data_IF_674231707952
#
_entry.id   IF_674231707952
#
_cell.length_a   1.000
_cell.length_b   1.000
_cell.length_c   1.000
_cell.angle_alpha   90.00
_cell.angle_beta   90.00
_cell.angle_gamma   90.00
#
_symmetry.space_group_name_H-M   'P 1'
#
loop_
_entity.id
_entity.type
_entity.pdbx_description
1 polymer ?
#
# COMPACT_ATOMS: atom_id res chain seq x y z
N UNK A 1 13.36 0.74 -38.60
CA UNK A 1 11.89 0.95 -38.45
C UNK A 1 11.88 -0.12 -37.17
N UNK A 2 12.30 0.77 -36.14
CA UNK A 2 11.98 0.21 -34.51
C UNK A 2 11.23 -0.90 -34.59
N UNK A 3 10.84 -1.59 -34.41
CA UNK A 3 9.99 -2.62 -34.14
C UNK A 3 9.47 -2.06 -32.46
N UNK A 4 7.78 -2.54 -31.99
CA UNK A 4 7.14 -2.40 -30.56
C UNK A 4 8.16 -2.86 -29.98
N UNK A 5 9.07 -2.06 -29.24
CA UNK A 5 9.94 -2.36 -28.15
C UNK A 5 9.29 -2.36 -27.12
N UNK A 6 7.93 -1.60 -27.04
CA UNK A 6 7.00 -1.68 -25.72
C UNK A 6 6.43 -3.01 -25.53
N UNK A 7 6.03 -3.39 -26.53
CA UNK A 7 5.24 -4.66 -26.45
C UNK A 7 6.45 -5.60 -25.93
N UNK A 8 7.90 -5.73 -27.27
CA UNK A 8 8.76 -6.79 -26.48
C UNK A 8 8.98 -6.83 -24.96
N UNK A 9 9.21 -5.41 -24.35
CA UNK A 9 9.87 -5.56 -23.01
C UNK A 9 8.61 -5.66 -21.80
N UNK A 10 7.29 -6.09 -22.39
CA UNK A 10 5.89 -6.33 -21.76
C UNK A 10 6.75 -7.84 -20.74
N UNK A 11 6.87 -7.83 -19.85
CA UNK A 11 7.18 -9.26 -18.87
C UNK A 11 5.29 -10.01 -18.55
N UNK A 12 5.31 -11.31 -18.55
CA UNK A 12 3.96 -12.04 -17.41
C UNK A 12 3.19 -11.03 -16.45
N UNK A 13 4.45 -10.65 -16.02
CA UNK A 13 3.46 -9.66 -14.63
C UNK A 13 3.17 -8.41 -14.73
N UNK A 14 3.80 -7.92 -15.92
CA UNK A 14 3.01 -6.54 -16.43
C UNK A 14 1.40 -6.86 -17.42
N UNK A 15 1.88 -8.06 -18.08
CA UNK A 15 0.33 -8.28 -19.02
C UNK A 15 -0.69 -8.98 -17.98
N UNK A 16 -0.10 -9.28 -16.65
CA UNK A 16 -1.36 -9.87 -15.51
C UNK A 16 -1.52 -8.79 -15.15
N UNK A 17 -0.71 -7.44 -14.44
CA UNK A 17 -1.15 -5.79 -13.94
C UNK A 17 -2.26 -5.45 -14.67
N UNK A 18 -1.82 -4.81 -16.14
CA UNK A 18 -2.44 -4.39 -17.20
C UNK A 18 -3.81 -5.22 -17.53
N UNK A 19 -4.02 -6.11 -17.03
CA UNK A 19 -5.40 -7.32 -17.62
C UNK A 19 -5.83 -8.30 -16.05
N UNK A 20 -5.96 -9.22 -16.42
CA UNK A 20 -5.44 -10.38 -14.79
C UNK A 20 -5.15 -11.82 -15.26
N UNK A 21 -4.53 -12.23 -14.67
CA UNK A 21 -4.04 -13.76 -14.34
C UNK A 21 -5.22 -14.59 -15.02
N UNK A 22 -6.18 -14.15 -15.16
CA UNK A 22 -7.36 -15.22 -15.89
C UNK A 22 -7.29 -14.89 -17.64
N UNK A 23 -7.20 -13.84 -18.33
CA UNK A 23 -7.13 -13.24 -19.27
C UNK A 23 -5.87 -13.91 -19.86
N UNK A 24 -4.47 -13.66 -19.02
CA UNK A 24 -3.28 -14.24 -19.99
C UNK A 24 -3.21 -15.32 -19.68
N UNK A 25 -3.22 -15.98 -18.86
CA UNK A 25 -3.18 -17.57 -19.14
C UNK A 25 -4.04 -18.17 -19.86
N UNK A 26 -5.60 -17.79 -20.43
CA UNK A 26 -6.16 -18.12 -21.82
C UNK A 26 -5.49 -18.02 -22.60
N UNK A 27 -5.39 -16.50 -22.97
CA UNK A 27 -4.56 -15.83 -23.83
C UNK A 27 -3.18 -17.02 -24.29
N UNK A 28 -2.03 -17.17 -23.46
CA UNK A 28 -1.03 -17.79 -23.44
C UNK A 28 -1.12 -18.97 -23.63
N UNK A 29 -2.34 -19.92 -23.32
CA UNK A 29 -2.48 -21.33 -23.87
C UNK A 29 -2.53 -21.21 -25.39
N UNK A 30 -3.84 -20.44 -25.64
CA UNK A 30 -4.04 -20.31 -27.02
C UNK A 30 -2.58 -19.90 -27.90
N UNK A 31 -2.09 -18.98 -27.58
CA UNK A 31 -1.21 -19.16 -28.41
C UNK A 31 -0.09 -20.24 -28.82
N UNK A 32 0.41 -20.83 -27.46
CA UNK A 32 0.94 -21.52 -27.38
C UNK A 32 0.39 -23.23 -28.00
N UNK A 33 -1.42 -23.31 -28.03
CA UNK A 33 -1.62 -24.39 -28.63
C UNK A 33 -1.56 -23.80 -30.10
N UNK A 34 -1.02 -23.21 -30.72
CA UNK A 34 -1.42 -23.09 -32.07
C UNK A 34 -2.30 -22.54 -32.45
N UNK A 35 -3.30 -21.61 -31.93
CA UNK A 35 -4.88 -21.55 -32.00
C UNK A 35 -4.54 -19.62 -31.97
N UNK A 36 -3.54 -19.07 -31.88
CA UNK A 36 -3.84 -18.00 -31.52
C UNK A 36 -3.34 -17.22 -32.78
N UNK A 37 -3.58 -15.82 -32.99
CA UNK A 37 -3.44 -14.55 -33.93
C UNK A 37 -2.45 -14.57 -34.85
N UNK A 38 -2.68 -14.51 -36.32
CA UNK A 38 -1.34 -14.12 -36.85
C UNK A 38 -1.34 -13.17 -36.75
N UNK A 39 -0.03 -12.40 -36.59
CA UNK A 39 0.23 -10.81 -36.79
C UNK A 39 1.31 -10.66 -37.32
N UNK A 40 0.36 -9.20 -37.81
CA UNK A 40 1.49 -8.04 -38.85
C UNK A 40 1.39 -6.82 -38.08
N UNK A 41 3.06 -6.24 -38.61
CA UNK A 41 3.22 -5.20 -37.68
C UNK A 41 3.02 -4.09 -39.26
N UNK A 42 2.02 -3.24 -38.95
CA UNK A 42 2.10 -2.09 -39.71
C UNK A 42 1.89 -0.44 -39.23
N UNK A 43 3.75 -0.35 -39.48
CA UNK A 43 4.70 1.01 -38.99
C UNK A 43 4.63 0.58 -36.92
N UNK A 44 3.88 1.55 -36.47
CA UNK A 44 3.52 1.42 -34.97
C UNK A 44 2.08 0.68 -34.47
N UNK A 45 1.37 0.10 -35.61
CA UNK A 45 0.79 -0.28 -35.09
C UNK A 45 0.88 -2.38 -34.95
N UNK A 46 0.50 -2.84 -34.31
CA UNK A 46 0.50 -4.42 -34.27
C UNK A 46 -0.98 -4.98 -34.47
N UNK A 47 -1.25 -5.60 -35.85
CA UNK A 47 -2.40 -6.31 -35.83
C UNK A 47 -2.40 -7.71 -35.84
N UNK A 48 -3.61 -8.81 -34.91
CA UNK A 48 -3.42 -9.64 -34.74
C UNK A 48 -4.97 -10.32 -35.46
N UNK A 49 -4.78 -11.04 -36.20
CA UNK A 49 -6.02 -11.94 -37.25
C UNK A 49 -5.79 -13.97 -36.34
N UNK A 50 -7.25 -13.88 -35.68
CA UNK A 50 -7.58 -14.95 -35.39
C UNK A 50 -8.25 -15.62 -36.30
N UNK A 51 -7.90 -17.04 -35.59
CA UNK A 51 -8.52 -18.25 -36.62
C UNK A 51 -10.44 -18.22 -36.82
N UNK A 52 -10.93 -17.63 -35.47
CA UNK A 52 -12.47 -17.65 -35.87
C UNK A 52 -12.80 -15.96 -35.86
N UNK A 53 -11.98 -15.48 -36.78
CA UNK A 53 -12.25 -13.70 -37.56
C UNK A 53 -12.32 -13.00 -36.68
N UNK A 54 -11.94 -12.92 -35.51
CA UNK A 54 -11.67 -11.99 -34.71
C UNK A 54 -10.74 -10.73 -34.92
N UNK A 55 -10.41 -9.28 -34.73
CA UNK A 55 -9.02 -8.74 -35.33
C UNK A 55 -9.17 -7.94 -33.91
N UNK A 56 -7.78 -8.04 -34.19
CA UNK A 56 -7.37 -6.65 -32.84
C UNK A 56 -5.95 -5.85 -33.45
N UNK A 57 -6.24 -4.56 -33.32
CA UNK A 57 -5.11 -3.66 -33.33
C UNK A 57 -4.70 -3.28 -31.89
N UNK A 58 -3.47 -3.04 -31.91
CA UNK A 58 -2.70 -2.40 -30.53
C UNK A 58 -1.32 -1.46 -30.71
N UNK A 59 -2.22 -0.20 -31.15
CA UNK A 59 -1.50 1.30 -31.40
C UNK A 59 -0.29 1.51 -30.05
N UNK A 60 0.38 2.59 -30.08
CA UNK A 60 0.78 3.26 -29.31
C UNK A 60 -0.02 3.21 -28.25
N UNK A 61 0.52 3.65 -26.94
CA UNK A 61 -0.78 4.24 -25.79
C UNK A 61 -1.10 3.45 -25.31
N UNK A 62 -0.49 2.18 -24.76
CA UNK A 62 -0.32 0.92 -24.06
C UNK A 62 -1.90 0.28 -24.30
N UNK A 63 -1.90 -0.89 -23.34
CA UNK A 63 -2.66 -1.85 -24.17
C UNK A 63 -4.47 -1.18 -23.47
N UNK A 64 -5.01 -0.70 -23.20
CA UNK A 64 -5.99 0.43 -22.85
C UNK A 64 -6.57 1.50 -24.53
N UNK A 65 -5.41 1.87 -24.96
CA UNK A 65 -5.96 1.58 -26.57
C UNK A 65 -5.97 0.96 -27.46
N UNK A 66 -6.01 -0.19 -27.13
CA UNK A 66 -6.01 -1.35 -27.76
C UNK A 66 -7.18 -1.93 -28.40
N UNK A 67 -7.98 -1.48 -29.67
CA UNK A 67 -8.77 -1.83 -30.41
C UNK A 67 -9.19 -3.43 -30.56
N UNK A 68 -10.20 -4.14 -29.73
CA UNK A 68 -10.67 -5.27 -30.41
C UNK A 68 -12.26 -5.26 -31.10
N UNK A 69 -12.46 -6.21 -32.18
CA UNK A 69 -13.90 -6.46 -32.44
C UNK A 69 -14.46 -7.49 -31.80
N UNK A 70 -13.61 -8.07 -30.86
CA UNK A 70 -15.00 -8.57 -30.03
C UNK A 70 -16.11 -7.75 -28.84
N UNK A 71 -15.71 -6.71 -28.63
CA UNK A 71 -16.46 -5.70 -28.49
C UNK A 71 -16.24 -5.48 -26.86
N UNK A 72 -15.23 -5.89 -26.34
CA UNK A 72 -14.64 -5.82 -25.00
C UNK A 72 -14.01 -4.07 -24.55
N UNK A 73 -15.03 -3.54 -23.73
CA UNK A 73 -14.14 -2.09 -23.57
C UNK A 73 -12.65 -2.45 -22.40
N UNK A 74 -11.87 -2.46 -23.60
CA UNK A 74 -10.03 -2.07 -23.40
C UNK A 74 -9.59 -4.38 -23.76
N UNK A 75 -8.39 -3.97 -22.65
CA UNK A 75 -7.40 -5.06 -22.89
C UNK A 75 -8.15 -6.55 -22.32
N UNK A 76 -8.55 -7.10 -23.46
CA UNK A 76 -9.30 -8.58 -23.74
C UNK A 76 -8.01 -9.69 -23.85
N UNK A 77 -8.58 -11.16 -23.82
CA UNK A 77 -7.50 -12.24 -24.14
C UNK A 77 -7.42 -11.79 -25.21
N UNK A 78 -7.65 -11.47 -26.41
CA UNK A 78 -7.19 -11.51 -27.86
C UNK A 78 -6.20 -9.94 -28.08
N UNK A 79 -6.28 -9.11 -27.36
CA UNK A 79 -5.08 -7.91 -27.18
C UNK A 79 -3.90 -8.75 -26.44
N UNK A 80 -4.26 -9.49 -25.03
CA UNK A 80 -2.95 -10.24 -24.70
C UNK A 80 -2.16 -11.40 -25.85
N UNK A 81 -3.12 -12.13 -26.47
CA UNK A 81 -2.55 -13.52 -27.70
C UNK A 81 -2.03 -12.46 -28.24
N UNK A 82 -2.57 -11.17 -29.30
CA UNK A 82 -1.68 -10.69 -29.70
C UNK A 82 -0.14 -10.30 -29.52
N UNK A 83 -0.17 -9.32 -28.20
CA UNK A 83 1.30 -9.06 -27.50
C UNK A 83 1.95 -10.11 -27.52
N UNK A 84 1.64 -11.43 -27.19
CA UNK A 84 2.50 -12.82 -27.06
C UNK A 84 2.66 -13.17 -27.80
N UNK A 85 1.78 -13.34 -29.08
CA UNK A 85 2.01 -14.13 -30.67
C UNK A 85 3.03 -12.52 -31.06
N UNK A 86 3.11 -11.64 -30.88
CA UNK A 86 4.33 -10.20 -31.42
C UNK A 86 5.75 -10.55 -30.81
N UNK A 87 5.27 -10.77 -29.42
CA UNK A 87 7.29 -11.00 -28.82
C UNK A 87 7.40 -12.40 -29.42
N UNK A 88 6.60 -13.75 -29.89
CA UNK A 88 6.98 -14.89 -30.16
C UNK A 88 7.56 -14.68 -31.72
N UNK A 89 7.16 -14.02 -32.17
CA UNK A 89 7.13 -13.51 -33.75
C UNK A 89 8.60 -12.24 -33.91
N UNK A 90 8.49 -11.79 -32.92
CA UNK A 90 9.83 -11.03 -32.70
C UNK A 90 11.29 -12.06 -33.27
N UNK A 91 13.04 -11.45 -33.20
CA UNK A 91 13.60 -11.89 -33.41
C UNK A 91 13.64 -13.16 -31.80
N UNK A 92 13.76 -13.77 -32.15
CA UNK A 92 13.59 -15.09 -31.08
C UNK A 92 14.28 -14.51 -29.72
N UNK A 93 13.32 -14.32 -28.63
CA UNK A 93 13.40 -14.29 -27.48
C UNK A 93 14.42 -15.14 -27.12
N UNK A 94 15.82 -15.23 -27.43
CA UNK A 94 16.96 -15.60 -26.31
C UNK A 94 16.86 -14.55 -25.38
N UNK A 95 16.88 -15.24 -24.25
CA UNK A 95 17.06 -14.45 -22.53
C UNK A 95 17.69 -13.29 -23.11
N UNK A 96 17.79 -12.20 -22.96
CA UNK A 96 18.25 -10.87 -23.14
C UNK A 96 18.71 -10.41 -21.02
N UNK A 97 19.68 -11.74 -20.75
CA UNK A 97 20.54 -12.13 -19.53
C UNK A 97 21.85 -11.88 -20.76
N UNK A 98 22.51 -10.38 -20.86
CA UNK A 98 23.49 -10.13 -21.74
C UNK A 98 23.58 -9.09 -22.61
N UNK A 99 22.67 -7.61 -22.29
CA UNK A 99 23.21 -6.12 -22.38
C UNK A 99 23.35 -5.59 -21.10
N UNK A 100 23.40 -5.32 -20.22
CA UNK A 100 23.62 -4.44 -19.05
C UNK A 100 22.64 -3.19 -19.95
N UNK A 101 20.83 -2.95 -18.83
CA UNK A 101 19.86 -2.31 -19.42
C UNK A 101 20.58 -1.03 -19.34
N UNK A 102 20.69 -0.10 -20.50
CA UNK A 102 21.33 1.28 -20.61
C UNK A 102 21.01 2.13 -19.63
N UNK A 103 21.40 2.61 -18.29
CA UNK A 103 20.83 2.87 -16.86
C UNK A 103 20.11 3.74 -17.22
N UNK A 104 18.49 3.38 -16.94
CA UNK A 104 17.41 4.05 -17.42
C UNK A 104 16.55 4.53 -16.07
N UNK A 105 15.77 5.20 -15.71
CA UNK A 105 15.40 5.95 -14.47
C UNK A 105 14.08 6.11 -14.90
N UNK A 106 12.95 5.93 -14.06
CA UNK A 106 11.57 6.62 -14.34
C UNK A 106 11.56 8.36 -13.86
N UNK A 107 12.72 8.45 -13.58
CA UNK A 107 13.07 9.60 -12.94
C UNK A 107 13.76 10.43 -14.16
N UNK A 108 13.87 10.13 -15.69
CA UNK A 108 14.21 10.45 -16.42
C UNK A 108 13.11 11.43 -17.03
N UNK A 109 11.60 10.92 -17.18
CA UNK A 109 10.34 11.37 -17.49
C UNK A 109 10.62 13.38 -16.95
N UNK A 110 10.20 13.93 -17.65
CA UNK A 110 10.21 15.52 -17.48
C UNK A 110 8.47 15.82 -17.16
N UNK A 111 8.12 17.26 -16.58
CA UNK A 111 7.10 17.18 -15.73
C UNK A 111 5.77 17.70 -17.60
N UNK A 112 6.71 17.70 -18.40
CA UNK A 112 5.90 17.94 -19.67
C UNK A 112 5.25 16.81 -20.15
N UNK A 113 6.16 15.61 -20.07
CA UNK A 113 5.90 14.09 -20.61
C UNK A 113 4.75 13.73 -19.16
N UNK A 114 5.01 13.80 -18.02
CA UNK A 114 3.85 13.75 -17.06
C UNK A 114 2.95 14.34 -17.64
N UNK A 115 2.26 15.63 -17.74
CA UNK A 115 1.21 16.12 -17.56
C UNK A 115 0.75 16.01 -19.30
N UNK A 116 1.55 15.79 -20.28
CA UNK A 116 0.39 15.36 -21.47
C UNK A 116 0.08 14.12 -21.54
N UNK A 117 0.63 13.01 -20.33
CA UNK A 117 -0.34 11.73 -19.84
C UNK A 117 -1.46 12.29 -19.14
N UNK A 118 -1.18 12.40 -17.94
CA UNK A 118 -1.87 12.40 -16.58
C UNK A 118 -3.25 13.81 -16.78
N UNK A 119 -3.01 14.42 -17.48
CA UNK A 119 -3.48 16.26 -17.81
C UNK A 119 -3.61 17.01 -16.70
N UNK A 120 -3.73 18.24 -16.92
CA UNK A 120 -3.63 19.61 -16.19
C UNK A 120 -3.71 19.37 -14.33
N UNK A 121 -5.29 18.34 -14.65
CA UNK A 121 -6.03 18.23 -13.35
C UNK A 121 -4.85 17.80 -12.11
N UNK A 122 -4.53 16.34 -12.74
CA UNK A 122 -3.76 15.47 -11.91
C UNK A 122 -2.53 16.17 -11.80
N UNK A 123 -2.00 16.91 -12.79
CA UNK A 123 -0.78 17.61 -12.39
C UNK A 123 -1.11 18.53 -11.71
N UNK A 124 -1.92 19.17 -11.26
CA UNK A 124 -2.49 19.99 -10.40
C UNK A 124 -2.35 19.31 -9.01
N UNK A 125 -2.80 18.58 -8.90
CA UNK A 125 -3.18 17.49 -7.66
C UNK A 125 -1.71 17.23 -6.93
N UNK A 126 -0.99 16.74 -8.02
CA UNK A 126 0.51 16.28 -7.62
C UNK A 126 1.07 17.45 -7.11
N UNK A 127 1.44 18.61 -7.86
CA UNK A 127 2.03 19.47 -7.36
C UNK A 127 2.00 20.05 -5.84
N UNK A 128 0.40 20.07 -5.62
CA UNK A 128 0.21 20.43 -4.14
C UNK A 128 0.87 19.44 -3.33
N UNK A 129 0.53 17.77 -3.59
CA UNK A 129 0.96 17.15 -2.76
C UNK A 129 2.51 17.12 -2.06
N UNK A 130 3.36 17.27 -4.02
CA UNK A 130 5.18 17.99 -3.71
C UNK A 130 4.94 19.21 -2.95
N UNK A 131 4.08 20.32 -2.98
CA UNK A 131 4.24 21.23 -2.09
C UNK A 131 4.26 20.88 -0.61
N UNK A 132 2.93 20.34 -0.49
CA UNK A 132 2.93 19.77 1.12
C UNK A 132 3.87 18.91 2.01
N UNK A 133 4.83 18.22 0.43
CA UNK A 133 5.48 16.86 1.22
C UNK A 133 5.01 15.72 1.56
N UNK A 134 5.46 14.94 1.15
CA UNK A 134 5.22 13.31 1.23
C UNK A 134 6.36 12.17 1.25
N UNK A 135 5.85 11.37 1.94
CA UNK A 135 7.06 9.97 1.86
C UNK A 135 6.93 8.76 0.90
N UNK A 136 8.07 8.83 0.32
CA UNK A 136 8.74 7.32 -0.59
C UNK A 136 9.55 6.73 -0.41
N UNK A 137 9.27 5.45 -1.14
CA UNK A 137 10.59 4.21 -0.47
C UNK A 137 10.65 3.64 -2.25
N UNK A 138 12.06 4.15 -2.60
CA UNK A 138 12.07 3.87 -4.14
C UNK A 138 12.98 2.06 -4.12
N UNK A 139 12.49 1.32 -5.04
CA UNK A 139 12.76 0.12 -4.97
C UNK A 139 13.58 0.26 -6.42
N UNK A 140 14.72 -0.73 -6.66
CA UNK A 140 15.36 -0.15 -7.96
C UNK A 140 15.24 -1.52 -8.47
N UNK A 141 15.21 -2.11 -9.43
CA UNK A 141 15.29 -3.35 -10.75
C UNK A 141 16.87 -4.18 -10.48
N UNK A 142 16.27 -5.03 -9.95
CA UNK A 142 16.96 -6.25 -9.44
C UNK A 142 16.96 -7.26 -10.21
N UNK A 143 17.57 -8.54 -10.31
CA UNK A 143 17.81 -9.40 -11.10
C UNK A 143 16.15 -10.02 -10.94
N UNK A 144 15.97 -10.17 -8.92
CA UNK A 144 14.38 -10.82 -8.48
C UNK A 144 13.30 -10.53 -8.81
N UNK A 145 13.60 -9.16 -9.03
CA UNK A 145 12.73 -7.82 -8.87
C UNK A 145 12.80 -7.27 -10.56
N UNK A 146 12.78 -7.01 -11.41
CA UNK A 146 13.18 -6.74 -12.92
C UNK A 146 12.53 -5.02 -13.00
N UNK A 147 11.44 -5.03 -12.44
CA UNK A 147 10.50 -3.91 -12.96
C UNK A 147 10.37 -2.88 -11.49
N UNK A 148 10.88 -1.64 -11.66
CA UNK A 148 11.44 -0.87 -10.80
C UNK A 148 9.75 -0.22 -10.39
N UNK A 149 9.70 0.03 -8.45
CA UNK A 149 8.44 0.60 -7.98
C UNK A 149 8.78 1.78 -7.40
N UNK A 150 7.73 2.28 -6.80
CA UNK A 150 7.85 3.79 -6.09
C UNK A 150 6.68 3.23 -4.81
N UNK A 151 6.74 3.02 -3.29
CA UNK A 151 5.59 3.01 -2.21
C UNK A 151 5.81 4.60 -2.03
N UNK A 152 4.23 4.75 -1.83
CA UNK A 152 3.66 5.87 -1.30
C UNK A 152 2.67 5.60 -0.58
N UNK A 153 2.21 7.09 0.76
CA UNK A 153 1.67 6.30 1.88
C UNK A 153 0.24 5.80 2.09
N UNK A 154 -0.14 5.86 0.32
CA UNK A 154 -1.55 5.17 0.49
C UNK A 154 -1.48 4.21 -1.09
N UNK A 155 -0.22 4.00 -1.29
CA UNK A 155 -0.36 2.90 -2.87
C UNK A 155 0.78 2.38 -3.75
N UNK A 156 1.30 1.89 -3.93
CA UNK A 156 3.06 1.81 -5.10
C UNK A 156 2.34 2.20 -6.71
N UNK A 157 3.49 2.29 -7.07
CA UNK A 157 4.12 3.16 -8.58
C UNK A 157 4.88 1.83 -9.14
N UNK A 158 4.29 0.97 -10.08
CA UNK A 158 5.18 0.18 -10.94
C UNK A 158 5.61 0.91 -12.51
N UNK A 159 6.80 0.76 -12.83
CA UNK A 159 6.70 1.19 -14.08
C UNK A 159 7.04 0.12 -15.26
N UNK A 160 6.14 -0.90 -15.61
CA UNK A 160 6.49 -1.80 -16.03
C UNK A 160 7.27 -1.88 -17.77
N UNK A 161 7.15 -0.68 -18.46
CA UNK A 161 7.96 -0.48 -19.57
C UNK A 161 9.00 0.41 -19.29
N UNK A 162 10.04 0.10 -19.87
CA UNK A 162 11.37 0.89 -19.40
C UNK A 162 10.87 2.03 -20.89
N UNK A 163 11.27 3.30 -20.02
CA UNK A 163 10.90 4.48 -21.26
C UNK A 163 9.66 4.57 -21.32
N UNK A 164 9.13 4.05 -21.25
CA UNK A 164 7.40 4.46 -21.88
C UNK A 164 6.39 4.50 -20.41
N UNK A 165 6.03 5.93 -20.34
CA UNK A 165 4.99 6.14 -18.58
C UNK A 165 3.59 5.67 -18.68
N UNK A 166 3.01 5.54 -20.49
CA UNK A 166 1.66 5.00 -20.55
C UNK A 166 2.00 3.76 -20.23
N UNK A 167 2.58 3.08 -19.75
CA UNK A 167 2.83 1.55 -18.79
C UNK A 167 2.64 1.86 -17.14
N UNK A 168 2.97 2.48 -16.68
CA UNK A 168 2.98 3.21 -15.46
C UNK A 168 1.59 2.58 -14.74
N UNK A 169 1.72 2.11 -13.70
CA UNK A 169 0.72 1.28 -12.67
C UNK A 169 0.89 1.73 -11.50
N UNK A 170 -0.55 2.22 -10.73
CA UNK A 170 -0.70 2.72 -9.32
C UNK A 170 -1.66 1.15 -9.15
N UNK A 171 -1.70 0.81 -7.94
CA UNK A 171 -2.69 -0.25 -7.27
C UNK A 171 -3.71 0.53 -6.53
N UNK A 172 -3.60 1.79 -6.34
CA UNK A 172 -4.63 2.35 -5.95
C UNK A 172 -5.72 2.73 -7.40
N UNK A 173 -7.01 2.95 -7.17
CA UNK A 173 -7.80 3.28 -8.36
C UNK A 173 -8.00 4.81 -8.17
N UNK A 174 -7.62 4.95 -9.49
CA UNK A 174 -7.87 6.48 -10.00
C UNK A 174 -7.27 7.54 -9.30
N UNK A 175 -5.82 7.10 -8.59
CA UNK A 175 -4.79 8.32 -8.36
C UNK A 175 -3.47 8.57 -9.02
N UNK A 176 -3.70 8.99 -10.83
CA UNK A 176 -3.12 9.34 -11.55
C UNK A 176 -2.01 10.47 -11.37
N UNK A 177 -2.30 11.25 -10.53
CA UNK A 177 -1.54 11.97 -9.49
C UNK A 177 -0.59 11.24 -8.96
N UNK A 178 -0.40 9.73 -8.60
CA UNK A 178 0.44 9.22 -7.90
C UNK A 178 1.63 8.91 -9.06
N UNK A 179 1.31 8.91 -9.82
CA UNK A 179 2.93 8.86 -11.26
C UNK A 179 3.83 9.37 -11.34
N UNK A 180 2.70 10.60 -11.01
CA UNK A 180 4.20 12.38 -11.15
C UNK A 180 4.51 12.09 -9.55
N UNK A 181 3.77 11.32 -8.71
CA UNK A 181 4.99 11.79 -7.74
C UNK A 181 5.87 10.54 -7.07
N UNK A 182 5.66 9.35 -7.85
CA UNK A 182 6.46 8.75 -8.00
C UNK A 182 7.56 8.91 -8.89
N UNK A 183 7.32 9.51 -10.19
CA UNK A 183 8.35 9.90 -10.62
C UNK A 183 9.44 11.38 -9.99
N UNK A 184 8.89 11.96 -9.57
CA UNK A 184 9.66 13.21 -8.43
C UNK A 184 10.30 12.18 -7.28
N UNK A 185 9.73 11.15 -6.75
CA UNK A 185 10.15 10.35 -5.88
C UNK A 185 11.94 9.69 -6.48
N UNK A 186 10.89 9.30 -7.48
CA UNK A 186 13.13 8.89 -8.18
C UNK A 186 13.39 9.59 -8.51
N UNK A 187 13.43 11.00 -8.75
CA UNK A 187 14.87 12.23 -8.90
C UNK A 187 14.89 12.51 -7.72
N UNK A 188 14.42 12.55 -6.43
CA UNK A 188 14.89 12.88 -5.43
C UNK A 188 15.72 11.99 -4.74
N UNK A 189 15.61 10.54 -4.47
CA UNK A 189 16.06 9.58 -4.27
C UNK A 189 17.37 9.56 -5.25
N UNK A 190 17.77 9.62 -6.56
CA UNK A 190 18.94 9.46 -7.54
C UNK A 190 19.75 10.50 -7.08
N UNK A 191 19.43 12.02 -6.30
CA UNK A 191 20.37 12.56 -5.71
C UNK A 191 20.75 12.04 -4.20
N UNK A 192 19.51 11.40 -3.35
CA UNK A 192 20.21 11.25 -2.29
C UNK A 192 20.98 9.34 -2.02
N UNK A 193 20.86 8.44 -3.07
CA UNK A 193 20.58 6.90 -3.34
C UNK A 193 21.19 6.54 -2.11
N UNK A 194 22.94 7.03 -2.05
CA UNK A 194 23.44 6.73 -0.98
C UNK A 194 23.49 6.84 0.57
N UNK A 195 22.07 8.09 0.86
CA UNK A 195 21.73 8.18 1.99
C UNK A 195 20.78 7.54 2.36
N UNK A 196 19.73 7.23 1.57
CA UNK A 196 18.58 6.11 1.61
C UNK A 196 18.65 5.53 1.49
N UNK A 197 19.00 5.15 0.59
CA UNK A 197 19.13 3.40 0.45
C UNK A 197 17.71 2.94 0.15
N UNK A 198 17.05 1.98 0.28
CA UNK A 198 15.71 1.49 0.37
C UNK A 198 15.06 1.68 1.47
N UNK A 199 14.96 3.15 2.57
CA UNK A 199 14.18 3.45 3.27
C UNK A 199 13.16 4.55 2.65
N UNK A 200 12.01 4.48 3.60
CA UNK A 200 11.42 5.93 3.61
C UNK A 200 11.90 7.25 3.95
N UNK A 201 12.06 8.12 2.82
CA UNK A 201 12.55 9.65 2.64
C UNK A 201 11.35 10.70 2.21
N UNK A 202 11.73 11.86 2.83
CA UNK A 202 10.83 12.74 2.79
C UNK A 202 11.08 13.42 1.36
N UNK A 203 10.14 14.04 0.54
CA UNK A 203 9.85 14.37 -0.96
C UNK A 203 9.48 15.60 -0.88
N UNK A 204 9.61 16.53 -1.50
CA UNK A 204 9.37 17.77 -1.44
C UNK A 204 8.92 18.53 0.59
N UNK A 205 8.30 19.26 -0.10
CA UNK A 205 7.53 19.95 1.25
C UNK A 205 7.92 21.22 1.34
N UNK A 206 7.78 22.12 2.09
CA UNK A 206 8.50 23.55 3.05
C UNK A 206 9.75 23.15 2.99
N UNK A 207 10.96 23.77 2.94
CA UNK A 207 12.54 23.48 3.40
C UNK A 207 12.32 23.81 4.45
N UNK A 208 12.46 22.13 5.02
CA UNK A 208 12.95 22.78 6.43
C UNK A 208 14.40 23.01 6.20
N UNK A 209 14.77 24.45 7.10
CA UNK A 209 15.44 24.72 7.44
C UNK A 209 16.38 24.31 8.18
N UNK A 210 17.91 24.22 7.77
CA UNK A 210 18.79 23.43 8.51
C UNK A 210 18.56 23.31 9.61
N UNK A 211 18.28 21.73 10.08
CA UNK A 211 18.47 21.30 11.46
C UNK A 211 18.23 19.93 11.41
N UNK A 212 18.94 19.21 11.89
CA UNK A 212 20.67 19.60 12.88
C UNK A 212 20.76 17.90 13.22
N UNK A 213 22.00 17.54 12.39
CA UNK A 213 22.10 15.79 12.89
C UNK A 213 22.41 15.72 14.21
N UNK A 214 21.84 14.81 14.98
CA UNK A 214 21.97 13.95 16.07
C UNK A 214 20.98 13.59 16.57
N UNK A 215 20.80 12.21 17.04
CA UNK A 215 19.74 11.59 18.07
C UNK A 215 20.52 9.90 17.91
N UNK A 216 21.60 9.82 18.09
CA UNK A 216 22.43 8.35 18.56
C UNK A 216 22.11 9.06 20.11
N UNK A 217 21.83 8.39 20.75
CA UNK A 217 21.96 8.67 22.38
C UNK A 217 22.33 7.23 22.63
N UNK A 218 23.66 7.00 22.71
CA UNK A 218 24.79 6.27 22.75
C UNK A 218 25.34 6.39 24.33
N UNK A 219 25.03 5.45 25.43
CA UNK A 219 25.27 5.99 27.24
C UNK A 219 26.59 6.21 26.89
N UNK A 220 27.56 7.19 27.55
CA UNK A 220 28.68 7.63 27.70
C UNK A 220 28.87 6.83 29.15
N UNK A 221 29.87 5.88 29.61
CA UNK A 221 30.28 5.81 30.84
C UNK A 221 31.78 5.60 30.70
N UNK A 222 32.41 6.47 31.47
CA UNK A 222 33.79 6.36 32.17
C UNK A 222 34.03 7.85 33.28
N UNK A 223 34.45 7.39 34.23
CA UNK A 223 35.17 8.04 34.91
C UNK A 223 34.97 8.22 36.96
N UNK A 224 35.95 7.05 36.95
CA UNK A 224 35.85 6.70 38.52
C UNK A 224 36.36 7.60 39.23
N UNK A 225 35.96 7.32 40.95
CA UNK A 225 36.66 7.65 42.34
C UNK A 225 36.75 6.64 42.84
N UNK A 226 37.97 6.19 43.78
CA UNK A 226 38.43 5.26 45.03
C UNK A 226 37.96 5.79 45.92
N UNK A 227 38.07 4.55 46.67
CA UNK A 227 38.70 5.03 48.20
C UNK A 227 37.64 4.40 49.07
N UNK A 228 37.95 3.38 49.89
CA UNK A 228 37.23 2.63 51.56
C UNK A 228 36.86 3.29 52.21
N UNK A 229 35.95 2.91 53.71
CA UNK A 229 36.56 1.29 54.07
C UNK A 229 35.24 1.15 55.15
N UNK A 230 34.84 0.03 55.97
CA UNK A 230 34.55 -0.49 57.02
C UNK A 230 33.14 -0.35 57.80
N UNK A 231 32.11 -1.21 57.61
CA UNK A 231 32.02 -1.44 59.06
C UNK A 231 30.71 -1.24 59.12
N UNK A 232 29.81 -2.41 59.91
CA UNK A 232 28.04 -2.08 60.13
C UNK A 232 28.58 -2.52 61.36
N UNK A 233 27.33 -2.62 62.49
CA UNK A 233 26.14 -3.42 62.19
C UNK A 233 24.61 -3.04 63.14
N UNK A 234 23.66 -3.96 62.62
CA UNK A 234 22.32 -3.92 62.78
C UNK A 234 21.48 -3.36 63.70
N UNK A 235 20.61 -2.97 64.35
CA UNK A 235 19.27 -4.62 64.72
C UNK A 235 18.19 -4.33 64.44
N UNK A 236 17.32 -5.56 64.14
CA UNK A 236 16.62 -6.20 63.37
C UNK A 236 15.73 -5.63 64.86
N UNK A 237 13.95 -5.94 65.09
CA UNK A 237 13.24 -7.38 64.53
C UNK A 237 11.76 -6.86 63.47
N UNK A 238 11.42 -8.11 62.50
CA UNK A 238 10.03 -8.34 62.31
C UNK A 238 9.52 -8.13 63.10
N UNK A 239 8.03 -8.79 63.16
CA UNK A 239 6.70 -8.25 61.93
C UNK A 239 5.19 -8.20 61.96
N UNK A 240 5.15 -7.94 60.12
CA UNK A 240 3.55 -8.48 59.73
C UNK A 240 2.73 -7.29 59.66
N UNK A 241 2.14 -7.81 58.48
CA UNK A 241 1.04 -6.98 57.95
C UNK A 241 1.06 -5.43 57.56
N UNK A 242 0.43 -5.15 55.91
CA UNK A 242 -0.94 -5.27 55.23
C UNK A 242 -0.66 -5.09 53.77
N UNK A 243 -1.30 -6.10 53.06
CA UNK A 243 -1.02 -6.51 51.80
C UNK A 243 -0.81 -5.03 50.63
N UNK A 244 0.20 -5.58 49.59
CA UNK A 244 0.85 -4.33 48.41
C UNK A 244 -0.11 -5.01 47.50
N UNK A 245 -1.50 -4.57 47.17
CA UNK A 245 -2.32 -4.60 45.98
C UNK A 245 -1.13 -4.15 44.84
N UNK A 246 -0.97 -5.19 44.03
CA UNK A 246 -0.84 -4.53 42.78
C UNK A 246 -1.06 -3.42 42.16
N UNK A 247 -0.45 -2.33 42.31
CA UNK A 247 -1.29 -1.39 41.22
C UNK A 247 -1.07 -1.71 39.80
N UNK A 248 -2.28 -2.41 39.06
CA UNK A 248 -2.52 -2.34 37.96
C UNK A 248 -2.44 -1.59 37.17
N UNK A 249 -1.38 -1.57 36.29
CA UNK A 249 -0.62 -0.80 35.01
C UNK A 249 -2.51 -0.28 34.64
N UNK A 250 -2.34 1.32 34.80
CA UNK A 250 -4.02 2.05 33.88
C UNK A 250 -3.50 1.55 32.33
N UNK A 251 -4.54 0.85 31.93
CA UNK A 251 -4.28 0.12 30.56
C UNK A 251 -5.50 1.03 29.98
N UNK A 252 -4.58 1.86 28.97
CA UNK A 252 -5.32 2.75 27.60
C UNK A 252 -6.50 1.66 27.20
N UNK A 253 -7.83 2.09 27.04
CA UNK A 253 -8.55 1.41 26.08
C UNK A 253 -8.66 1.55 25.03
N UNK A 254 -8.31 2.86 24.04
CA UNK A 254 -7.98 3.36 23.34
C UNK A 254 -6.57 2.63 22.42
N UNK A 255 -5.83 2.60 23.45
CA UNK A 255 -4.68 1.83 22.85
C UNK A 255 -4.57 0.29 22.44
N UNK A 256 -5.55 -0.48 23.87
CA UNK A 256 -5.98 -1.65 23.34
C UNK A 256 -6.83 -2.20 22.08
N UNK A 257 -8.04 -1.18 21.93
CA UNK A 257 -8.52 -1.82 20.89
C UNK A 257 -8.20 -1.53 19.47
N UNK A 258 -6.79 -0.39 19.70
CA UNK A 258 -6.30 -0.09 18.51
C UNK A 258 -5.22 -1.42 17.70
N UNK A 259 -4.73 -2.26 18.94
CA UNK A 259 -3.72 -3.22 19.00
C UNK A 259 -4.49 -4.04 18.44
N UNK A 260 -5.66 -4.58 19.28
CA UNK A 260 -6.79 -5.56 19.28
C UNK A 260 -7.15 -5.56 17.39
N UNK A 261 -7.04 -4.15 16.59
CA UNK A 261 -7.56 -3.91 15.58
C UNK A 261 -6.19 -4.36 14.59
N UNK A 262 -5.31 -3.90 15.06
CA UNK A 262 -4.29 -4.21 14.48
C UNK A 262 -3.76 -6.00 14.23
N UNK A 263 -3.75 -6.62 15.06
CA UNK A 263 -3.68 -7.67 15.38
C UNK A 263 -5.15 -8.90 14.39
N UNK A 264 -6.54 -7.92 14.69
CA UNK A 264 -6.75 -8.67 13.74
C UNK A 264 -6.76 -8.60 11.63
N UNK A 265 -6.34 -7.80 11.97
CA UNK A 265 -6.05 -6.88 9.98
C UNK A 265 -5.02 -7.71 9.62
N UNK A 266 -3.99 -8.28 10.90
CA UNK A 266 -2.81 -8.98 10.23
C UNK A 266 -2.66 -10.22 10.13
N UNK A 267 -3.87 -10.59 11.02
CA UNK A 267 -4.22 -12.69 11.11
C UNK A 267 -5.19 -12.94 9.88
N UNK A 268 -5.91 -11.75 9.64
CA UNK A 268 -7.43 -12.09 8.86
C UNK A 268 -8.50 -12.66 9.64
N UNK A 269 -9.47 -12.98 9.42
CA UNK A 269 -10.57 -12.69 10.34
C UNK A 269 -11.00 -14.18 10.17
N UNK A 270 -10.70 -15.10 8.65
CA UNK A 270 -10.34 -16.55 8.79
C UNK A 270 -9.70 -17.30 9.55
N UNK A 271 -8.38 -16.98 10.15
CA UNK A 271 -7.44 -17.16 10.57
C UNK A 271 -7.55 -16.84 12.81
N UNK A 272 -8.69 -16.42 13.05
CA UNK A 272 -8.68 -16.10 14.33
C UNK A 272 -9.03 -17.24 15.17
N UNK A 273 -7.71 -17.48 16.28
CA UNK A 273 -8.28 -18.35 17.03
C UNK A 273 -9.08 -17.97 18.45
N UNK A 274 -9.14 -18.74 19.00
CA UNK A 274 -10.63 -18.91 19.73
C UNK A 274 -10.02 -17.86 21.19
N UNK A 275 -8.81 -17.68 21.08
CA UNK A 275 -8.37 -16.33 22.09
C UNK A 275 -9.23 -14.97 21.89
N UNK A 276 -9.59 -14.81 20.83
CA UNK A 276 -9.85 -13.19 20.35
C UNK A 276 -11.42 -12.86 20.68
N UNK A 277 -12.78 -14.00 20.90
CA UNK A 277 -13.31 -13.38 21.17
C UNK A 277 -13.77 -13.11 22.78
N UNK A 278 -12.87 -13.92 23.77
CA UNK A 278 -12.62 -13.10 25.20
C UNK A 278 -12.08 -11.83 25.09
N UNK A 279 -11.35 -11.76 24.57
CA UNK A 279 -9.90 -10.56 24.70
C UNK A 279 -11.02 -9.14 23.63
N UNK A 280 -12.00 -9.65 22.92
CA UNK A 280 -12.70 -8.24 22.61
C UNK A 280 -13.65 -8.17 23.30
N UNK A 281 -14.06 -8.99 24.08
CA UNK A 281 -15.44 -8.93 25.17
C UNK A 281 -14.81 -8.10 26.56
N UNK A 282 -13.31 -8.08 26.42
CA UNK A 282 -12.78 -7.80 27.19
C UNK A 282 -12.44 -6.15 27.15
N UNK A 283 -11.64 -5.90 25.81
CA UNK A 283 -11.88 -4.04 24.97
C UNK A 283 -13.11 -3.85 25.24
N UNK A 284 -14.49 -4.26 24.61
CA UNK A 284 -15.61 -3.60 24.77
C UNK A 284 -15.79 -2.77 26.22
N UNK A 285 -16.02 -4.10 26.99
CA UNK A 285 -15.69 -3.59 28.66
C UNK A 285 -15.41 -2.61 29.40
N UNK A 286 -14.01 -2.28 28.61
CA UNK A 286 -12.75 -1.33 29.04
C UNK A 286 -13.16 -0.02 28.22
N UNK A 287 -14.06 -0.16 27.20
CA UNK A 287 -14.26 1.53 26.23
C UNK A 287 -15.34 1.80 26.67
N UNK A 288 -16.22 0.69 27.38
CA UNK A 288 -17.78 1.07 27.99
C UNK A 288 -16.92 2.06 29.38
N UNK A 289 -16.54 1.44 30.08
CA UNK A 289 -16.03 1.86 31.47
C UNK A 289 -15.29 3.26 31.07
N UNK A 290 -15.07 3.30 30.63
CA UNK A 290 -14.20 5.09 30.27
C UNK A 290 -14.98 5.94 29.14
N UNK A 291 -16.28 5.14 28.88
CA UNK A 291 -17.31 6.23 28.32
C UNK A 291 -16.77 6.63 26.76
N UNK A 292 -16.21 5.98 26.26
CA UNK A 292 -15.61 5.76 25.09
C UNK A 292 -16.93 5.14 23.67
N UNK A 293 -17.76 6.02 23.93
CA UNK A 293 -19.14 5.32 22.72
C UNK A 293 -18.49 5.40 21.86
N UNK A 294 -18.35 6.32 20.68
CA UNK A 294 -17.93 5.71 19.73
C UNK A 294 -16.85 4.65 19.49
N UNK A 295 -16.13 4.67 19.83
CA UNK A 295 -14.97 3.14 19.97
C UNK A 295 -15.74 2.01 20.14
N UNK A 296 -16.74 2.17 21.49
CA UNK A 296 -17.50 0.81 21.91
C UNK A 296 -18.52 0.46 20.43
N UNK A 297 -19.04 1.75 20.33
CA UNK A 297 -20.31 0.97 19.02
C UNK A 297 -19.32 0.24 17.75
N UNK A 298 -18.25 0.68 17.47
CA UNK A 298 -17.61 0.02 16.03
C UNK A 298 -16.91 -1.33 17.05
N UNK A 299 -16.59 -1.25 17.50
CA UNK A 299 -16.22 -2.76 18.89
C UNK A 299 -17.44 -4.09 18.92
N UNK A 300 -18.60 -3.46 19.28
CA UNK A 300 -19.80 -3.75 19.25
C UNK A 300 -20.34 -4.57 17.65
N UNK A 301 -19.93 -3.57 16.60
CA UNK A 301 -20.58 -4.11 14.92
C UNK A 301 -19.28 -4.76 14.46
N UNK A 302 -18.11 -4.47 15.19
CA UNK A 302 -17.25 -5.45 14.56
C UNK A 302 -17.36 -6.97 15.24
N UNK A 303 -18.14 -7.09 16.50
CA UNK A 303 -17.93 -8.43 17.21
C UNK A 303 -19.33 -9.19 16.78
N UNK A 304 -20.19 -8.26 16.08
CA UNK A 304 -21.03 -9.01 15.35
C UNK A 304 -20.70 -9.32 14.20
N UNK A 305 -19.96 -8.93 13.57
CA UNK A 305 -19.41 -9.10 12.15
C UNK A 305 -18.88 -10.32 12.24
N UNK A 306 -17.98 -10.65 13.27
CA UNK A 306 -17.01 -11.69 13.60
C UNK A 306 -17.50 -13.02 13.77
N UNK A 307 -18.90 -12.91 14.54
CA UNK A 307 -20.38 -13.59 15.30
C UNK A 307 -20.30 -14.39 13.78
N UNK A 308 -21.07 -13.70 13.17
CA UNK A 308 -21.70 -13.47 11.54
C UNK A 308 -20.85 -14.47 10.56
N UNK A 309 -19.26 -14.01 10.57
CA UNK A 309 -18.31 -14.99 9.78
C UNK A 309 -18.37 -16.51 10.39
N UNK A 310 -17.81 -16.26 11.86
CA UNK A 310 -18.16 -18.21 12.81
C UNK A 310 -19.30 -19.02 12.11
N UNK A 311 -20.75 -18.31 12.16
CA UNK A 311 -21.71 -18.39 12.00
C UNK A 311 -21.88 -18.96 10.08
N UNK A 312 -21.23 -18.55 9.39
CA UNK A 312 -21.56 -18.17 8.46
C UNK A 312 -22.46 -17.56 8.12
N UNK A 313 -22.65 -16.82 8.51
CA UNK A 313 -24.47 -15.83 8.19
C UNK A 313 -23.97 -15.10 6.86
N UNK A 314 -25.52 -14.95 6.22
CA UNK A 314 -25.31 -14.18 5.26
C UNK A 314 -25.17 -12.51 5.34
N UNK A 315 -25.33 -11.97 6.71
CA UNK A 315 -25.14 -10.86 7.18
C UNK A 315 -23.80 -10.32 7.14
N UNK A 316 -22.79 -11.04 7.21
CA UNK A 316 -21.24 -11.18 7.26
C UNK A 316 -20.99 -10.44 6.25
N UNK A 317 -20.37 -9.23 6.21
CA UNK A 317 -19.89 -8.18 5.53
C UNK A 317 -18.11 -7.89 5.49
N UNK A 318 -17.22 -8.55 4.61
CA UNK A 318 -15.53 -8.22 4.75
C UNK A 318 -14.92 -6.83 4.40
N UNK A 319 -15.77 -6.24 3.66
CA UNK A 319 -15.71 -4.72 3.62
C UNK A 319 -16.20 -4.30 4.72
N UNK A 320 -17.09 -4.34 5.42
CA UNK A 320 -17.81 -3.59 6.75
C UNK A 320 -16.52 -4.13 7.78
N UNK A 321 -16.49 -5.40 7.72
CA UNK A 321 -15.09 -5.40 8.99
C UNK A 321 -13.80 -4.58 8.86
N UNK A 322 -13.43 -4.66 7.38
CA UNK A 322 -12.23 -3.58 6.99
C UNK A 322 -12.70 -1.79 7.27
N UNK A 323 -13.84 -1.13 7.37
CA UNK A 323 -14.24 -0.22 7.53
C UNK A 323 -14.01 0.04 9.48
N UNK A 324 -14.65 -0.90 9.52
CA UNK A 324 -14.85 -1.08 11.07
C UNK A 324 -13.38 -1.05 12.10
N UNK A 325 -12.45 -1.98 11.41
CA UNK A 325 -11.05 -1.95 11.92
C UNK A 325 -9.88 -0.33 11.23
N UNK A 326 -10.52 -0.28 10.08
CA UNK A 326 -10.00 1.37 10.07
C UNK A 326 -10.67 2.31 11.25
N UNK A 327 -12.06 2.61 11.20
CA UNK A 327 -12.32 3.45 11.75
C UNK A 327 -11.74 3.67 13.36
N UNK A 328 -11.95 1.69 14.55
CA UNK A 328 -10.86 2.17 15.73
C UNK A 328 -9.54 2.38 15.50
N UNK A 329 -9.05 2.27 14.24
CA UNK A 329 -7.73 2.86 14.53
C UNK A 329 -7.38 4.42 14.56
N UNK A 330 -8.67 5.08 12.92
CA UNK A 330 -8.73 6.23 12.65
C UNK A 330 -8.95 7.24 14.06
N UNK A 331 -10.06 6.40 15.13
CA UNK A 331 -10.46 6.96 16.37
C UNK A 331 -9.64 7.16 17.17
N UNK A 332 -8.43 6.28 17.63
CA UNK A 332 -7.47 5.92 18.51
C UNK A 332 -6.11 7.17 18.07
N UNK A 333 -6.11 7.05 17.06
CA UNK A 333 -5.06 8.29 16.42
C UNK A 333 -5.32 9.57 16.23
N UNK A 334 -6.68 9.95 15.89
CA UNK A 334 -7.60 11.65 15.95
C UNK A 334 -7.80 11.96 17.20
N UNK A 335 -8.20 11.17 18.58
CA UNK A 335 -7.79 11.49 19.87
C UNK A 335 -6.42 11.92 20.62
N UNK A 336 -5.21 11.11 19.94
CA UNK A 336 -3.95 11.91 20.12
C UNK A 336 -3.95 13.11 19.44
N UNK A 337 -4.06 13.42 18.40
CA UNK A 337 -3.70 14.44 17.14
C UNK A 337 -3.54 15.84 17.77
N UNK A 338 -2.54 16.44 18.26
CA UNK A 338 -2.81 18.39 18.62
C UNK A 338 -3.38 18.76 17.37
N UNK A 339 -3.49 18.46 15.70
CA UNK A 339 -4.37 19.11 15.76
C UNK A 339 -5.53 18.50 15.02
N UNK A 340 -6.53 17.43 16.24
CA UNK A 340 -7.53 16.71 16.11
C UNK A 340 -8.70 17.53 16.36
N UNK A 341 -9.86 17.35 16.00
CA UNK A 341 -11.20 17.13 16.29
C UNK A 341 -11.19 17.05 17.77
N UNK A 342 -12.60 17.59 18.69
CA UNK A 342 -12.26 17.33 20.22
C UNK A 342 -12.39 16.00 20.39
N UNK A 343 -12.13 15.83 21.57
CA UNK A 343 -11.94 14.06 22.20
C UNK A 343 -13.71 13.58 22.33
N UNK A 344 -14.38 14.80 22.91
CA UNK A 344 -15.89 14.08 22.49
C UNK A 344 -16.46 13.85 21.15
N UNK A 345 -15.93 14.55 20.12
CA UNK A 345 -16.50 14.42 18.87
C UNK A 345 -15.92 13.25 18.56
N UNK A 346 -14.71 13.07 18.80
CA UNK A 346 -13.96 11.46 18.21
C UNK A 346 -14.55 10.41 18.86
N UNK A 347 -14.52 10.65 20.02
CA UNK A 347 -14.73 9.06 21.04
C UNK A 347 -15.58 9.16 21.72
N UNK A 348 -16.44 10.07 21.54
CA UNK A 348 -17.56 10.47 21.86
C UNK A 348 -18.09 10.53 23.79
N UNK A 349 -17.07 10.89 24.69
CA UNK A 349 -17.16 10.91 25.75
C UNK A 349 -18.23 11.42 26.98
N UNK A 350 -18.86 12.13 25.86
CA UNK A 350 -20.19 13.29 26.81
C UNK A 350 -21.26 12.87 25.67
N UNK A 351 -21.15 11.55 25.64
CA UNK A 351 -22.75 11.31 24.93
C UNK A 351 -23.30 9.76 25.64
N UNK A 352 -24.35 10.01 25.96
CA UNK A 352 -25.52 9.14 26.66
C UNK A 352 -25.29 8.07 26.18
N UNK A 353 -25.21 7.15 26.85
CA UNK A 353 -25.37 5.33 26.09
C UNK A 353 -26.83 5.35 25.88
N UNK A 354 -27.95 5.86 26.33
CA UNK A 354 -29.32 5.78 25.47
C UNK A 354 -29.64 7.23 25.89
N UNK A 355 -30.49 7.24 24.75
CA UNK A 355 -31.17 8.38 24.96
C UNK A 355 -32.64 7.86 24.63
N UNK A 356 -33.46 8.70 25.96
CA UNK A 356 -35.11 7.82 25.87
C UNK A 356 -35.68 8.83 25.27
N UNK A 357 -36.55 8.19 24.04
CA UNK A 357 -37.28 8.27 22.96
C UNK A 357 -38.64 9.12 23.37
N UNK A 358 -38.83 10.43 23.55
CA UNK A 358 -40.00 10.82 23.92
C UNK A 358 -40.53 10.94 23.08
N UNK A 359 -41.56 9.70 23.54
CA UNK A 359 -43.20 9.51 22.36
C UNK A 359 -43.89 11.01 22.58
N UNK A 360 -44.07 11.90 22.13
CA UNK A 360 -45.21 13.42 21.92
C UNK A 360 -45.92 13.16 21.52
#
# INVERSE_FOLDING_TARGET
MSGRADLLALTEDALVSLTNRGLYKRAAKEVAGGSGPTVEADGEVVRGTFPDGVVCAVPPGGLEAAECSCGAAGACRHVVAVVLAYQAAGPASGAGAGEPPEAWSPGDFDDAALEALLGKRSMASARRRLAAGFLARVSVATAEEPVPWVELPNCSVRFLVPRDLAYARSDARDDKDAIALAVWAWRAWAERAAEVGDRHFSVGGPAAGAAGTGAGAESGADGGATGSDSSLPSPSPSPSAEGEGSAAAVVDPLKQVQELAADIFLTGVAHLGAGFTPRLARVRRDLDRAGLRWPLLAADDLADQLAAHTERAARHRPELVADLLAELAARARAAGSVRGQPRSRVLGTDEAAEVALQIG
#
